data_IF_332225644672
#
_entry.id   IF_332225644672
#
_cell.length_a   1.000
_cell.length_b   1.000
_cell.length_c   1.000
_cell.angle_alpha   90.00
_cell.angle_beta   90.00
_cell.angle_gamma   90.00
#
_symmetry.space_group_name_H-M   'P 1'
#
loop_
_entity.id
_entity.type
_entity.pdbx_description
1 polymer ?
#
# COMPACT_ATOMS: atom_id res chain seq x y z
N UNK A 1 -67.80 8.42 9.81
CA UNK A 1 -67.92 9.91 9.45
C UNK A 1 -67.31 10.88 8.66
N UNK A 2 -67.86 10.57 6.84
CA UNK A 2 -66.91 11.36 6.43
C UNK A 2 -66.89 12.73 6.75
N UNK A 3 -65.79 13.46 7.32
CA UNK A 3 -65.52 14.66 7.51
C UNK A 3 -65.49 15.75 6.12
N UNK A 4 -66.31 15.78 5.40
CA UNK A 4 -66.62 16.81 4.29
C UNK A 4 -66.15 18.39 4.92
N UNK A 5 -64.97 18.84 5.10
CA UNK A 5 -64.54 20.11 5.28
C UNK A 5 -64.95 20.88 3.88
N UNK A 6 -65.51 22.06 3.85
CA UNK A 6 -65.97 22.87 2.83
C UNK A 6 -64.68 23.13 2.02
N UNK A 7 -64.67 23.14 0.39
CA UNK A 7 -63.80 24.01 0.07
C UNK A 7 -62.92 24.90 0.54
N UNK A 8 -63.71 25.87 1.37
CA UNK A 8 -62.77 26.60 2.14
C UNK A 8 -62.36 26.75 2.98
N UNK A 9 -62.77 25.48 3.91
CA UNK A 9 -62.18 25.10 4.85
C UNK A 9 -60.31 24.48 5.07
N UNK A 10 -60.50 23.53 3.61
CA UNK A 10 -59.54 23.00 3.29
C UNK A 10 -58.56 23.65 2.63
N UNK A 11 -58.99 25.19 2.09
CA UNK A 11 -57.97 26.15 1.14
C UNK A 11 -57.42 26.73 3.07
N UNK A 12 -57.96 27.22 3.71
CA UNK A 12 -57.50 27.78 4.80
C UNK A 12 -56.58 26.95 5.62
N UNK A 13 -56.97 25.44 5.94
CA UNK A 13 -55.61 25.34 5.93
C UNK A 13 -54.56 24.69 5.49
N UNK A 14 -54.53 24.38 4.27
CA UNK A 14 -53.05 24.83 3.28
C UNK A 14 -52.87 26.10 3.63
N UNK A 15 -53.56 26.96 3.61
CA UNK A 15 -52.49 28.09 3.51
C UNK A 15 -51.63 28.47 5.44
N UNK A 16 -52.66 27.65 6.53
CA UNK A 16 -51.99 28.07 7.02
C UNK A 16 -50.66 27.00 7.60
N UNK A 17 -50.63 26.05 7.21
CA UNK A 17 -49.82 25.12 6.97
C UNK A 17 -48.63 25.32 6.17
N UNK A 18 -48.47 26.09 5.29
CA UNK A 18 -47.66 26.73 4.69
C UNK A 18 -47.15 28.34 5.08
N UNK A 19 -47.93 28.97 5.93
CA UNK A 19 -47.33 29.93 6.71
C UNK A 19 -47.12 29.41 8.04
N UNK A 20 -47.00 28.51 8.21
CA UNK A 20 -46.18 28.24 9.83
C UNK A 20 -44.93 26.97 9.10
N UNK A 21 -45.03 26.39 8.40
CA UNK A 21 -43.89 25.48 8.04
C UNK A 21 -42.96 25.44 6.50
N UNK A 22 -43.85 26.43 5.13
CA UNK A 22 -43.37 26.42 4.44
C UNK A 22 -41.53 27.34 4.32
N UNK A 23 -41.54 28.37 5.23
CA UNK A 23 -39.46 28.38 5.51
C UNK A 23 -38.79 27.08 5.94
N UNK A 24 -39.27 26.05 6.66
CA UNK A 24 -38.21 24.84 7.52
C UNK A 24 -38.55 24.24 6.31
N UNK A 25 -39.71 23.74 4.99
CA UNK A 25 -39.83 22.93 4.17
C UNK A 25 -38.67 23.53 3.26
N UNK A 26 -38.71 24.85 2.56
CA UNK A 26 -37.94 25.31 1.22
C UNK A 26 -36.58 25.06 2.41
N UNK A 27 -35.88 25.63 3.49
CA UNK A 27 -34.66 25.09 4.17
C UNK A 27 -34.08 24.28 3.85
N UNK A 28 -35.09 23.22 4.46
CA UNK A 28 -35.11 21.45 4.83
C UNK A 28 -34.59 21.36 3.20
N UNK A 29 -35.18 21.54 1.86
CA UNK A 29 -35.46 21.43 0.55
C UNK A 29 -33.93 21.95 -0.14
N UNK A 30 -33.72 23.55 0.30
CA UNK A 30 -32.11 23.90 -0.25
C UNK A 30 -30.89 23.29 0.69
N UNK A 31 -30.89 22.98 2.21
CA UNK A 31 -30.40 21.94 2.44
C UNK A 31 -29.80 20.26 1.86
N UNK A 32 -31.32 20.32 1.57
CA UNK A 32 -30.94 18.98 1.16
C UNK A 32 -30.66 18.33 -0.02
N UNK A 33 -30.81 19.27 -1.26
CA UNK A 33 -30.65 19.77 -2.48
C UNK A 33 -29.15 20.19 -2.70
N UNK A 34 -28.69 21.00 -2.39
CA UNK A 34 -26.85 21.28 -1.96
C UNK A 34 -26.39 20.26 -1.46
N UNK A 35 -26.33 19.67 -0.30
CA UNK A 35 -25.98 18.40 0.29
C UNK A 35 -25.80 17.29 -0.70
N UNK A 36 -26.94 16.79 -1.65
CA UNK A 36 -26.85 15.72 -2.22
C UNK A 36 -26.34 16.15 -3.96
N UNK A 37 -25.96 17.65 -3.96
CA UNK A 37 -25.33 18.39 -5.39
C UNK A 37 -23.62 18.07 -4.76
N UNK A 38 -23.41 18.81 -3.91
CA UNK A 38 -22.07 18.79 -3.25
C UNK A 38 -21.47 17.48 -3.18
N UNK A 39 -22.03 16.33 -2.75
CA UNK A 39 -21.73 15.18 -2.56
C UNK A 39 -21.56 14.55 -3.68
N UNK A 40 -22.57 15.13 -4.81
CA UNK A 40 -22.31 14.25 -6.17
C UNK A 40 -21.13 14.81 -6.59
N UNK A 41 -21.01 16.54 -7.16
CA UNK A 41 -19.79 17.03 -7.34
C UNK A 41 -18.53 16.40 -7.17
N UNK A 42 -18.60 16.41 -5.53
CA UNK A 42 -17.37 15.66 -5.16
C UNK A 42 -16.80 13.67 -5.15
N UNK A 43 -18.04 13.81 -5.55
CA UNK A 43 -17.48 11.85 -5.88
C UNK A 43 -17.44 11.87 -7.53
N UNK A 44 -17.92 12.63 -7.86
CA UNK A 44 -17.46 13.15 -9.56
C UNK A 44 -16.34 13.46 -9.90
N UNK A 45 -15.87 14.07 -8.76
CA UNK A 45 -14.23 14.72 -8.98
C UNK A 45 -12.83 13.41 -8.29
N UNK A 46 -13.84 13.01 -7.12
CA UNK A 46 -12.63 11.65 -6.50
C UNK A 46 -12.27 10.91 -7.94
N UNK A 47 -13.62 10.38 -8.57
CA UNK A 47 -13.93 9.50 -9.51
C UNK A 47 -12.93 9.70 -10.87
N UNK A 48 -12.95 11.04 -11.30
CA UNK A 48 -12.43 11.95 -12.77
C UNK A 48 -10.66 12.11 -12.13
N UNK A 49 -10.28 12.03 -11.21
CA UNK A 49 -8.99 12.24 -10.59
C UNK A 49 -8.55 10.21 -10.99
N UNK A 50 -8.92 9.64 -10.46
CA UNK A 50 -8.73 8.31 -10.01
C UNK A 50 -8.45 7.79 -11.70
N UNK A 51 -9.21 8.25 -12.56
CA UNK A 51 -9.34 7.50 -13.72
C UNK A 51 -8.20 8.29 -14.77
N UNK A 52 -7.67 9.48 -14.51
CA UNK A 52 -6.65 10.16 -15.02
C UNK A 52 -5.45 9.54 -14.42
N UNK A 53 -5.46 9.22 -13.06
CA UNK A 53 -4.23 9.03 -12.11
C UNK A 53 -4.20 7.56 -13.25
N UNK A 54 -5.06 6.45 -13.40
CA UNK A 54 -5.00 5.34 -13.96
C UNK A 54 -4.55 5.37 -15.43
N UNK A 55 -5.31 6.18 -16.37
CA UNK A 55 -4.47 6.45 -17.33
C UNK A 55 -2.84 6.89 -17.25
N UNK A 56 -2.34 7.50 -16.58
CA UNK A 56 -1.14 8.01 -16.10
C UNK A 56 -0.23 6.93 -15.97
N UNK A 57 -0.61 5.93 -15.27
CA UNK A 57 -0.09 5.06 -14.89
C UNK A 57 -0.05 4.02 -15.88
N UNK A 58 -1.25 3.75 -16.80
CA UNK A 58 -1.11 2.85 -18.29
C UNK A 58 0.02 3.32 -19.00
N UNK A 59 0.03 4.80 -19.09
CA UNK A 59 1.16 4.87 -20.15
C UNK A 59 2.96 4.94 -19.54
N UNK A 60 3.27 4.56 -18.08
CA UNK A 60 4.23 4.60 -17.58
C UNK A 60 4.29 3.26 -17.71
N UNK A 61 3.49 2.39 -17.32
CA UNK A 61 3.91 0.42 -17.67
C UNK A 61 4.19 0.48 -19.35
N UNK A 62 3.63 1.58 -20.08
CA UNK A 62 4.06 1.36 -21.57
C UNK A 62 5.18 1.90 -22.11
N UNK A 63 5.54 2.69 -21.46
CA UNK A 63 7.23 3.40 -22.13
C UNK A 63 8.21 2.70 -20.83
N UNK A 64 7.86 2.15 -19.91
CA UNK A 64 8.87 0.74 -19.00
C UNK A 64 8.66 -0.26 -19.90
N UNK A 65 7.80 -1.05 -20.26
CA UNK A 65 7.63 -1.83 -21.85
C UNK A 65 8.78 -1.88 -22.26
N UNK A 66 8.42 -0.43 -23.21
CA UNK A 66 9.54 0.01 -24.26
C UNK A 66 11.10 0.55 -24.04
N UNK A 67 11.24 0.13 -22.79
CA UNK A 67 12.31 0.78 -21.81
C UNK A 67 12.71 2.22 -22.93
N UNK A 68 11.74 2.96 -22.82
CA UNK A 68 12.06 4.71 -23.11
C UNK A 68 13.10 4.98 -22.08
N UNK A 69 13.96 6.21 -23.16
CA UNK A 69 15.01 6.52 -22.50
C UNK A 69 14.37 7.40 -21.21
N UNK A 70 12.94 8.39 -21.24
CA UNK A 70 12.58 8.99 -19.89
C UNK A 70 11.41 8.45 -18.85
N UNK A 71 11.97 7.13 -18.97
CA UNK A 71 10.70 6.36 -18.04
C UNK A 71 10.86 6.80 -16.70
N UNK A 72 12.21 6.82 -16.40
CA UNK A 72 12.65 6.94 -15.21
C UNK A 72 11.94 8.36 -14.28
N UNK A 73 12.73 9.33 -15.51
CA UNK A 73 11.66 10.80 -15.38
C UNK A 73 10.49 10.94 -15.46
N UNK A 74 9.13 10.29 -16.44
CA UNK A 74 8.79 10.20 -16.27
C UNK A 74 7.60 9.84 -15.26
N UNK A 75 7.73 8.70 -14.47
CA UNK A 75 7.77 7.95 -13.56
C UNK A 75 8.05 8.55 -12.13
N UNK A 76 8.80 9.54 -12.41
CA UNK A 76 9.24 10.77 -10.96
C UNK A 76 8.29 11.71 -11.01
N UNK A 77 7.99 12.59 -12.26
CA UNK A 77 6.92 13.58 -11.96
C UNK A 77 5.52 12.26 -11.92
N UNK A 78 5.28 11.78 -12.29
CA UNK A 78 3.71 11.23 -12.20
C UNK A 78 4.34 10.67 -10.39
N UNK A 79 4.81 10.37 -10.07
CA UNK A 79 4.44 10.09 -8.44
C UNK A 79 4.50 11.63 -7.83
N UNK A 80 5.35 12.67 -8.21
CA UNK A 80 4.98 13.66 -8.06
C UNK A 80 3.75 14.86 -7.71
N UNK A 81 3.19 14.29 -9.08
CA UNK A 81 1.98 14.87 -9.21
C UNK A 81 0.77 13.78 -8.99
N UNK A 82 0.85 12.65 -8.79
CA UNK A 82 -0.14 12.08 -8.15
C UNK A 82 0.02 11.49 -6.81
N UNK A 83 1.20 11.61 -5.77
CA UNK A 83 1.43 11.19 -4.37
C UNK A 83 0.26 10.75 -3.32
N UNK A 84 -0.52 11.53 -4.03
CA UNK A 84 -1.84 10.99 -2.47
C UNK A 84 -2.61 9.56 -3.26
N UNK A 85 -2.53 9.11 -4.14
CA UNK A 85 -3.06 7.80 -5.08
C UNK A 85 -2.23 6.63 -4.87
N UNK A 86 -2.87 5.86 -4.64
CA UNK A 86 -2.01 4.32 -4.99
C UNK A 86 -1.36 4.32 -6.45
N UNK A 87 -2.00 4.58 -7.12
CA UNK A 87 -0.78 4.31 -8.65
C UNK A 87 0.26 4.98 -8.93
N UNK A 88 0.32 6.08 -7.37
CA UNK A 88 1.91 6.63 -7.27
C UNK A 88 2.87 5.69 -6.57
N UNK A 89 2.27 5.10 -5.42
CA UNK A 89 2.69 4.04 -4.55
C UNK A 89 2.93 3.15 -5.70
N UNK A 90 2.62 2.48 -6.48
CA UNK A 90 2.89 1.55 -7.68
C UNK A 90 3.70 1.78 -8.58
N UNK A 91 3.91 3.33 -9.07
CA UNK A 91 4.88 3.72 -9.84
C UNK A 91 6.44 3.78 -9.36
N UNK A 92 6.41 4.24 -7.79
CA UNK A 92 7.30 4.20 -7.13
C UNK A 92 8.17 2.80 -7.15
N UNK A 93 7.26 1.83 -6.81
CA UNK A 93 7.56 0.53 -6.79
C UNK A 93 7.99 -0.47 -7.87
N UNK A 94 8.03 0.06 -9.09
CA UNK A 94 8.39 0.14 -10.44
C UNK A 94 9.50 0.73 -10.51
N UNK A 95 9.28 1.75 -10.29
CA UNK A 95 11.00 2.24 -10.39
C UNK A 95 11.96 1.89 -9.71
N UNK A 96 11.72 1.59 -7.91
CA UNK A 96 12.94 1.05 -7.49
C UNK A 96 13.06 -0.43 -8.06
N UNK A 97 11.96 -1.25 -8.55
CA UNK A 97 12.63 -2.39 -8.98
C UNK A 97 13.51 -2.83 -10.28
N UNK A 98 12.84 -1.51 -11.04
CA UNK A 98 14.16 -1.17 -12.55
C UNK A 98 15.48 -0.85 -11.69
N UNK A 99 15.23 0.02 -11.06
CA UNK A 99 16.92 0.38 -10.37
C UNK A 99 17.63 -0.54 -9.09
N UNK A 100 16.59 -1.72 -8.92
CA UNK A 100 17.55 -2.80 -8.17
C UNK A 100 17.92 -3.52 -9.66
N UNK A 101 17.51 -3.87 -11.02
CA UNK A 101 17.87 -4.35 -11.84
C UNK A 101 19.00 -4.02 -12.58
N UNK A 102 19.41 -2.41 -12.71
CA UNK A 102 20.06 -1.53 -12.92
C UNK A 102 21.07 -1.18 -12.12
N UNK A 103 21.46 -2.09 -10.87
CA UNK A 103 22.63 -1.84 -9.62
C UNK A 103 22.39 -0.71 -9.23
N UNK A 104 21.62 0.32 -9.53
CA UNK A 104 21.28 1.50 -8.59
C UNK A 104 20.31 1.57 -7.05
N UNK A 105 21.08 0.66 -6.15
CA UNK A 105 20.79 0.42 -5.15
C UNK A 105 19.88 1.98 -3.91
N UNK A 106 20.73 2.92 -4.33
CA UNK A 106 20.73 4.09 -4.03
C UNK A 106 19.18 4.40 -4.46
N UNK A 107 18.92 4.90 -5.79
CA UNK A 107 17.69 5.34 -6.16
C UNK A 107 16.77 4.02 -5.86
N UNK A 108 16.59 2.38 -5.91
CA UNK A 108 15.39 2.08 -5.08
C UNK A 108 15.79 1.98 -3.48
N UNK A 109 16.70 2.20 -2.72
CA UNK A 109 16.59 3.00 -1.68
C UNK A 109 15.35 3.72 -1.05
N UNK A 110 15.49 4.92 -2.21
CA UNK A 110 14.70 6.22 -2.01
C UNK A 110 13.36 5.93 -2.50
N UNK A 111 12.97 4.90 -3.58
CA UNK A 111 11.52 4.49 -4.08
C UNK A 111 10.87 3.89 -3.23
N UNK A 112 11.25 2.85 -2.22
CA UNK A 112 11.18 2.01 -1.85
C UNK A 112 10.75 2.88 0.04
N UNK A 113 11.70 3.36 0.52
CA UNK A 113 11.13 4.64 1.58
C UNK A 113 10.63 5.36 1.09
N UNK A 114 10.02 6.27 0.00
CA UNK A 114 9.13 6.72 -0.18
C UNK A 114 7.51 6.37 -0.21
N UNK A 115 7.34 4.90 -0.68
CA UNK A 115 6.33 3.52 -0.57
C UNK A 115 6.08 3.73 1.17
N UNK A 116 7.64 3.47 1.71
CA UNK A 116 7.00 2.82 3.11
C UNK A 116 6.15 4.65 3.90
N UNK A 117 6.78 5.40 3.80
CA UNK A 117 6.06 7.43 4.20
C UNK A 117 4.97 7.02 3.52
N UNK A 118 4.28 6.97 2.50
CA UNK A 118 2.97 7.46 1.69
C UNK A 118 2.24 6.53 1.78
N UNK A 119 2.43 5.13 2.03
CA UNK A 119 1.07 3.76 1.93
C UNK A 119 0.65 3.89 3.30
N UNK A 120 -0.74 3.59 3.32
CA UNK A 120 -1.39 3.78 4.52
C UNK A 120 -1.95 2.08 4.70
N UNK A 121 -1.21 1.33 3.47
CA UNK A 121 -1.91 -0.43 3.14
C UNK A 121 -0.62 -1.19 3.81
N UNK A 122 -1.19 -2.10 4.95
CA UNK A 122 -0.48 -2.62 5.60
C UNK A 122 0.43 -3.93 4.69
N UNK A 123 -0.44 -4.37 3.52
CA UNK A 123 0.45 -5.20 2.42
C UNK A 123 1.45 -4.86 2.37
N UNK A 124 1.31 -3.30 1.15
CA UNK A 124 2.41 -2.57 0.78
C UNK A 124 3.03 -2.19 1.29
N UNK A 125 3.71 -1.95 2.32
CA UNK A 125 4.07 -1.46 3.81
C UNK A 125 5.10 -2.58 3.67
N UNK A 126 4.77 -3.74 4.04
CA UNK A 126 5.46 -4.90 4.10
C UNK A 126 6.06 -5.21 3.21
N UNK A 127 5.85 -5.30 2.19
CA UNK A 127 6.52 -5.78 0.39
C UNK A 127 7.71 -4.76 0.74
N UNK A 128 7.26 -3.40 1.14
CA UNK A 128 8.23 -2.61 0.42
C UNK A 128 9.28 -2.56 1.46
N UNK A 129 9.34 -3.02 2.63
CA UNK A 129 10.12 -3.27 3.63
C UNK A 129 10.76 -4.54 3.65
N UNK A 130 10.25 -5.58 3.36
CA UNK A 130 11.04 -6.81 2.62
C UNK A 130 11.68 -6.58 1.50
N UNK A 131 11.21 -5.52 0.94
CA UNK A 131 12.23 -5.38 -0.66
C UNK A 131 13.34 -4.33 0.08
N UNK A 132 12.83 -2.97 0.88
CA UNK A 132 14.33 -2.48 0.67
C UNK A 132 15.46 -2.95 2.27
N UNK A 133 14.87 -4.08 3.11
CA UNK A 133 15.91 -5.12 3.73
C UNK A 133 16.59 -5.45 2.92
N UNK A 134 16.08 -6.33 1.76
CA UNK A 134 17.03 -6.91 0.55
C UNK A 134 17.95 -5.83 0.22
N UNK A 135 17.50 -4.91 -0.14
CA UNK A 135 18.50 -3.46 -0.89
C UNK A 135 19.57 -3.34 -0.07
N UNK A 136 19.08 -2.93 1.65
CA UNK A 136 20.01 -2.26 2.41
C UNK A 136 21.48 -4.28 2.87
N UNK A 137 20.74 -5.53 2.30
CA UNK A 137 21.24 -6.77 2.94
C UNK A 137 22.54 -6.59 1.30
N UNK A 138 22.01 -6.42 0.45
CA UNK A 138 22.96 -6.07 -0.59
C UNK A 138 24.10 -5.16 -0.59
N UNK A 139 23.65 -3.93 -0.10
CA UNK A 139 24.49 -3.14 0.18
C UNK A 139 25.29 -2.99 1.71
N UNK A 140 24.98 -4.11 2.18
CA UNK A 140 25.40 -4.48 3.66
C UNK A 140 25.72 -3.96 4.89
N UNK A 141 23.90 -3.52 4.56
CA UNK A 141 23.93 -2.42 5.64
C UNK A 141 22.90 -3.05 6.47
N UNK A 142 23.82 -3.94 7.04
CA UNK A 142 22.87 -5.48 7.93
C UNK A 142 21.91 -4.80 8.93
N UNK A 143 22.17 -3.56 9.70
CA UNK A 143 21.67 -2.76 10.84
C UNK A 143 20.04 -2.31 10.19
N UNK A 144 20.41 -1.90 9.33
CA UNK A 144 19.31 -1.32 8.58
C UNK A 144 18.13 -1.78 7.65
N UNK A 145 18.87 -3.29 7.18
CA UNK A 145 18.04 -4.20 7.26
C UNK A 145 17.40 -4.88 8.23
N UNK A 146 17.89 -5.52 8.87
CA UNK A 146 17.09 -5.89 10.33
C UNK A 146 15.88 -4.75 10.85
N UNK A 147 16.30 -3.37 11.21
CA UNK A 147 15.47 -2.55 11.74
C UNK A 147 14.25 -2.71 10.87
N UNK A 148 14.35 -2.72 9.29
CA UNK A 148 13.24 -2.75 9.02
C UNK A 148 12.15 -3.88 8.96
N UNK A 149 12.58 -4.95 9.80
CA UNK A 149 12.22 -6.25 9.77
C UNK A 149 11.96 -6.17 11.66
N UNK A 150 12.06 -5.65 12.29
CA UNK A 150 11.23 -5.20 13.57
C UNK A 150 10.13 -5.30 14.24
N UNK A 151 9.50 -4.16 12.98
CA UNK A 151 7.59 -4.28 12.99
C UNK A 151 7.12 -5.33 13.06
N UNK A 152 5.75 -5.35 13.63
CA UNK A 152 4.54 -5.94 13.30
C UNK A 152 4.32 -5.88 11.68
N UNK A 153 4.43 -7.29 11.23
CA UNK A 153 3.95 -7.27 9.74
C UNK A 153 3.12 -8.40 9.90
N UNK A 154 1.66 -8.18 8.80
CA UNK A 154 0.52 -9.17 8.83
C UNK A 154 1.14 -10.72 8.70
N UNK A 155 0.14 -11.51 9.33
CA UNK A 155 0.84 -12.79 9.40
C UNK A 155 1.10 -13.95 8.50
N UNK A 156 0.88 -13.10 7.34
CA UNK A 156 1.06 -13.81 5.98
C UNK A 156 2.96 -13.40 5.50
N UNK A 157 3.03 -12.27 6.21
CA UNK A 157 4.64 -12.20 5.66
C UNK A 157 5.43 -12.72 6.95
N UNK A 158 5.20 -13.30 7.72
CA UNK A 158 5.72 -13.87 8.95
C UNK A 158 6.76 -14.60 8.31
N UNK A 159 6.87 -15.82 7.34
CA UNK A 159 7.66 -16.58 7.27
C UNK A 159 8.97 -15.84 6.63
N UNK A 160 8.40 -14.44 5.24
CA UNK A 160 9.51 -13.89 4.80
C UNK A 160 10.11 -13.23 5.46
N UNK A 161 9.33 -12.56 6.65
CA UNK A 161 10.50 -11.49 7.34
C UNK A 161 11.43 -12.36 8.35
N UNK A 162 11.18 -13.42 8.89
CA UNK A 162 12.07 -14.52 9.49
C UNK A 162 13.07 -14.80 8.66
N UNK A 163 12.47 -15.39 7.21
CA UNK A 163 13.77 -16.12 5.76
C UNK A 163 14.63 -15.11 6.22
N UNK A 164 14.23 -13.82 5.43
CA UNK A 164 15.52 -12.72 5.21
C UNK A 164 16.15 -12.16 6.73
N UNK A 165 15.77 -12.05 8.11
CA UNK A 165 15.97 -11.86 8.91
C UNK A 165 17.68 -12.85 8.93
N UNK A 166 16.98 -14.49 8.95
CA UNK A 166 18.42 -15.25 8.73
C UNK A 166 19.16 -15.31 7.89
N UNK A 167 18.44 -14.87 6.61
CA UNK A 167 20.00 -14.29 5.59
C UNK A 167 20.68 -13.32 5.98
N UNK A 168 20.11 -12.16 6.41
CA UNK A 168 20.41 -11.16 6.90
C UNK A 168 22.05 -11.38 8.24
N UNK A 169 21.71 -12.46 9.31
CA UNK A 169 22.15 -12.80 9.75
C UNK A 169 23.52 -13.80 9.25
N UNK A 170 23.32 -14.45 8.62
CA UNK A 170 24.38 -15.48 7.87
C UNK A 170 25.25 -14.39 6.95
N UNK A 171 24.46 -13.74 6.45
CA UNK A 171 25.70 -12.31 5.69
C UNK A 171 26.69 -12.01 6.73
N UNK A 172 25.73 -11.53 8.09
CA UNK A 172 26.84 -10.98 9.05
C UNK A 172 27.79 -12.29 10.00
N UNK A 173 28.11 -13.88 9.68
CA UNK A 173 28.52 -14.43 9.81
C UNK A 173 28.14 -15.26 11.19
N UNK A 174 26.54 -14.90 11.55
CA UNK A 174 25.86 -15.20 13.26
C UNK A 174 24.98 -16.22 12.76
N UNK A 175 25.38 -17.79 12.10
CA UNK A 175 24.97 -18.68 11.93
C UNK A 175 24.20 -19.17 12.98
N UNK A 176 24.24 -19.22 14.73
CA UNK A 176 23.11 -19.30 15.38
C UNK A 176 21.98 -18.20 15.20
N UNK A 177 22.11 -17.30 15.01
CA UNK A 177 21.23 -16.31 15.15
C UNK A 177 20.32 -16.35 13.44
N UNK A 178 20.90 -17.23 12.44
CA UNK A 178 20.55 -17.78 11.04
C UNK A 178 19.74 -18.33 11.59
N UNK A 179 20.13 -19.55 11.88
CA UNK A 179 19.42 -20.70 12.73
C UNK A 179 17.98 -20.52 13.15
N UNK A 180 17.77 -19.87 14.46
CA UNK A 180 17.42 -19.30 14.95
C UNK A 180 15.89 -18.64 14.25
N UNK A 181 16.23 -17.72 13.28
CA UNK A 181 15.29 -17.26 12.53
C UNK A 181 14.87 -17.79 11.60
N UNK A 182 15.66 -18.80 10.88
CA UNK A 182 14.98 -20.15 10.23
C UNK A 182 14.36 -20.95 10.59
N UNK A 183 14.38 -21.27 12.14
CA UNK A 183 13.47 -22.11 12.57
C UNK A 183 11.80 -21.47 12.84
N UNK A 184 12.25 -20.10 13.02
CA UNK A 184 10.92 -19.15 13.17
C UNK A 184 9.96 -19.06 11.69
N UNK A 185 10.62 -18.88 11.03
CA UNK A 185 10.42 -19.19 9.72
C UNK A 185 9.26 -20.41 9.24
N UNK A 186 10.18 -21.40 9.71
CA UNK A 186 9.51 -22.31 9.60
C UNK A 186 8.25 -22.81 10.79
N UNK A 187 8.37 -22.52 11.43
CA UNK A 187 7.15 -22.19 12.26
C UNK A 187 5.95 -21.68 11.91
N UNK A 188 6.12 -20.15 11.17
CA UNK A 188 5.21 -19.27 10.73
C UNK A 188 4.84 -20.00 9.53
N UNK A 189 5.06 -21.26 8.69
CA UNK A 189 4.60 -21.77 7.50
C UNK A 189 3.35 -22.37 7.31
N UNK A 190 2.53 -22.82 8.27
CA UNK A 190 1.55 -23.58 8.01
C UNK A 190 1.88 -24.83 7.88
N UNK A 191 0.84 -25.54 6.67
CA UNK A 191 1.14 -27.04 6.51
C UNK A 191 2.09 -27.61 5.24
N UNK A 192 2.01 -26.08 4.67
CA UNK A 192 3.09 -26.00 3.36
C UNK A 192 4.11 -26.05 3.52
N UNK A 193 5.58 -27.12 3.48
CA UNK A 193 7.23 -27.56 3.63
C UNK A 193 7.57 -26.65 2.10
N UNK A 194 8.13 -25.26 2.73
CA UNK A 194 9.37 -24.59 1.77
C UNK A 194 10.42 -25.29 1.33
N UNK A 195 10.97 -26.15 0.82
CA UNK A 195 11.92 -26.73 0.83
C UNK A 195 13.39 -26.01 0.31
N UNK A 196 13.07 -24.38 -0.10
CA UNK A 196 14.33 -24.24 0.40
C UNK A 196 14.77 -23.52 1.61
N UNK A 197 13.58 -23.55 2.43
CA UNK A 197 14.33 -23.77 3.89
C UNK A 197 14.67 -24.39 4.74
N UNK A 198 14.42 -25.76 4.47
CA UNK A 198 15.34 -26.80 4.22
C UNK A 198 16.68 -27.03 3.81
N UNK A 199 16.87 -26.78 2.82
CA UNK A 199 18.35 -26.69 2.36
C UNK A 199 18.96 -25.57 2.98
N UNK A 200 18.70 -24.50 3.45
CA UNK A 200 18.72 -23.28 4.56
C UNK A 200 19.68 -23.80 5.65
N UNK A 201 18.39 -24.46 6.34
CA UNK A 201 18.76 -24.85 7.96
C UNK A 201 20.08 -26.41 7.61
N UNK A 202 19.82 -27.24 6.73
CA UNK A 202 20.67 -28.34 6.72
C UNK A 202 22.27 -27.79 5.88
N UNK A 203 22.26 -26.75 5.45
CA UNK A 203 24.03 -26.31 5.21
C UNK A 203 24.29 -25.43 6.30
N UNK A 204 23.56 -25.04 7.16
CA UNK A 204 24.01 -24.38 8.39
C UNK A 204 24.14 -25.39 8.98
N UNK A 205 23.81 -26.79 9.44
CA UNK A 205 24.29 -27.78 10.06
C UNK A 205 25.47 -28.09 9.49
N UNK A 206 25.50 -28.64 8.14
CA UNK A 206 27.07 -28.93 7.52
C UNK A 206 28.18 -27.84 7.68
N UNK A 207 27.90 -26.40 7.82
CA UNK A 207 29.20 -25.72 8.25
C UNK A 207 29.42 -25.85 9.86
N UNK A 208 28.50 -26.02 10.51
CA UNK A 208 28.83 -26.26 12.31
C UNK A 208 29.70 -27.23 12.10
N UNK A 209 29.48 -28.45 11.15
CA UNK A 209 30.01 -29.44 11.70
C UNK A 209 31.50 -29.83 11.09
N UNK A 210 32.06 -28.96 9.99
CA UNK A 210 33.09 -28.51 9.60
C UNK A 210 34.04 -27.55 10.70
N UNK A 211 33.33 -27.04 11.42
CA UNK A 211 33.83 -26.26 12.24
C UNK A 211 34.75 -26.47 13.69
N UNK A 212 34.33 -28.02 13.17
CA UNK A 212 34.36 -28.41 14.88
C UNK A 212 35.84 -29.82 14.66
N UNK A 213 35.95 -29.57 13.66
CA UNK A 213 37.08 -30.85 12.74
C UNK A 213 38.44 -30.07 13.08
#
# INVERSE_FOLDING_TARGET
MDVYSSEEQQVEAIKRFWKEYGITIVAGTILGLGGLYGFRYYQGHQLAQAEQASTGFERLLQAQEQQSADWVQDAERYIESNSKTAYATFAAMLKARDAVLAGDFSLAEQQLGWVIANTKDPVIDAIARLRLARVHLQQQQYSQALALLQGNMPVSFKLQQQELKGDIHLAQGNAEAAKQAYMLAKASEGAQANQLLKIKLDELAHVQTEGML
#
